data_IF_526094102437
#
_entry.id   IF_526094102437
#
_cell.length_a   1.000
_cell.length_b   1.000
_cell.length_c   1.000
_cell.angle_alpha   90.00
_cell.angle_beta   90.00
_cell.angle_gamma   90.00
#
_symmetry.space_group_name_H-M   'P 1'
#
loop_
_entity.id
_entity.type
_entity.pdbx_description
1 polymer ?
#
# COMPACT_ATOMS: atom_id res chain seq x y z
N UNK A 1 0.11 -10.82 -20.74
CA UNK A 1 -1.09 -10.24 -21.54
C UNK A 1 -1.17 -9.47 -22.12
N UNK A 2 -1.46 -9.06 -23.55
CA UNK A 2 -1.48 -7.89 -24.16
C UNK A 2 -2.93 -6.58 -24.06
N UNK A 3 -2.82 -5.76 -23.83
CA UNK A 3 -4.15 -4.71 -23.55
C UNK A 3 -5.42 -5.41 -23.95
N UNK A 4 -5.39 -5.92 -25.01
CA UNK A 4 -6.70 -6.47 -25.35
C UNK A 4 -7.13 -8.04 -24.93
N UNK A 5 -6.52 -8.21 -23.72
CA UNK A 5 -6.43 -9.46 -23.02
C UNK A 5 -7.59 -8.85 -22.48
N UNK A 6 -7.11 -7.70 -21.17
CA UNK A 6 -7.44 -6.96 -20.66
C UNK A 6 -8.90 -6.18 -20.49
N UNK A 7 -9.08 -6.13 -21.64
CA UNK A 7 -10.22 -5.99 -22.38
C UNK A 7 -11.27 -6.88 -22.21
N UNK A 8 -10.86 -8.17 -22.49
CA UNK A 8 -12.08 -9.08 -22.13
C UNK A 8 -11.81 -9.50 -20.60
N UNK A 9 -10.93 -9.05 -19.46
CA UNK A 9 -10.99 -8.91 -18.13
C UNK A 9 -11.89 -8.23 -17.96
N UNK A 10 -12.18 -6.56 -18.68
CA UNK A 10 -12.70 -5.58 -18.62
C UNK A 10 -13.96 -5.94 -18.62
N UNK A 11 -13.99 -6.39 -19.53
CA UNK A 11 -15.67 -7.15 -19.91
C UNK A 11 -16.45 -8.59 -19.01
N UNK A 12 -15.65 -9.18 -18.55
CA UNK A 12 -16.01 -10.42 -17.48
C UNK A 12 -16.24 -9.12 -16.27
N UNK A 13 -15.36 -8.71 -15.77
CA UNK A 13 -15.97 -7.60 -14.55
C UNK A 13 -17.02 -6.41 -14.80
N UNK A 14 -17.81 -6.73 -16.04
CA UNK A 14 -19.29 -6.21 -16.08
C UNK A 14 -19.94 -7.13 -15.83
N UNK A 15 -20.32 -8.38 -16.08
CA UNK A 15 -21.25 -9.63 -15.93
C UNK A 15 -20.63 -10.30 -14.80
N UNK A 16 -19.58 -10.59 -14.34
CA UNK A 16 -19.21 -11.55 -12.95
C UNK A 16 -19.19 -10.42 -12.31
N UNK A 17 -20.47 -10.67 -11.22
CA UNK A 17 -20.78 -10.32 -9.47
C UNK A 17 -20.42 -11.06 -8.29
N UNK A 18 -19.21 -12.35 -8.65
CA UNK A 18 -19.08 -13.12 -7.74
C UNK A 18 -17.15 -13.41 -8.00
N UNK A 19 -16.33 -12.19 -8.38
CA UNK A 19 -15.06 -12.33 -8.59
C UNK A 19 -14.66 -11.43 -7.67
N UNK A 20 -14.20 -11.77 -6.67
CA UNK A 20 -13.81 -10.94 -4.76
C UNK A 20 -12.01 -10.81 -5.66
N UNK A 21 -11.40 -11.45 -5.96
CA UNK A 21 -9.80 -11.12 -6.00
C UNK A 21 -9.72 -11.13 -7.75
N UNK A 22 -8.28 -10.03 -8.31
CA UNK A 22 -8.30 -10.18 -9.26
C UNK A 22 -7.06 -10.16 -9.68
N UNK A 23 -5.91 -11.40 -9.63
CA UNK A 23 -4.71 -10.84 -9.64
C UNK A 23 -4.13 -10.99 -11.36
N UNK A 24 -3.35 -9.14 -11.77
CA UNK A 24 -2.80 -9.49 -12.77
C UNK A 24 -1.44 -8.75 -12.84
N UNK A 25 -0.62 -9.60 -11.56
CA UNK A 25 0.46 -9.05 -11.71
C UNK A 25 1.65 -9.72 -12.11
N UNK A 26 2.35 -8.81 -13.33
CA UNK A 26 3.12 -8.80 -14.71
C UNK A 26 2.45 -9.02 -15.80
N UNK A 27 1.28 -8.80 -15.48
CA UNK A 27 0.63 -8.80 -16.73
C UNK A 27 0.05 -7.90 -18.39
N UNK A 28 1.26 -7.25 -18.48
CA UNK A 28 1.16 -6.11 -19.17
C UNK A 28 0.53 -5.11 -19.62
N UNK A 29 -0.72 -4.79 -18.28
CA UNK A 29 -1.74 -4.16 -18.51
C UNK A 29 -1.54 -2.44 -19.26
N UNK A 30 -0.63 -1.96 -18.70
CA UNK A 30 -0.45 -1.14 -19.74
C UNK A 30 -1.43 0.36 -19.36
N UNK A 31 -1.40 1.48 -19.68
CA UNK A 31 -1.99 2.35 -19.56
C UNK A 31 -3.71 2.02 -20.49
N UNK A 32 -3.37 1.69 -21.51
CA UNK A 32 -4.43 1.57 -22.40
C UNK A 32 -5.39 -0.28 -21.35
N UNK A 33 -4.81 -0.87 -21.28
CA UNK A 33 -5.55 -2.36 -20.09
C UNK A 33 -6.14 -1.47 -19.22
N UNK A 34 -5.23 -0.38 -18.42
CA UNK A 34 -6.46 0.40 -17.10
C UNK A 34 -7.54 1.05 -17.83
N UNK A 35 -7.48 1.42 -18.60
CA UNK A 35 -8.91 2.04 -19.40
C UNK A 35 -9.72 1.24 -19.11
N UNK A 36 -9.71 0.15 -19.55
CA UNK A 36 -10.68 -0.91 -19.97
C UNK A 36 -10.80 -1.98 -18.51
N UNK A 37 -10.18 -2.01 -17.83
CA UNK A 37 -9.73 -2.92 -16.44
C UNK A 37 -11.10 -2.01 -16.13
N UNK A 38 -10.56 -0.67 -15.68
CA UNK A 38 -11.49 -0.01 -14.89
C UNK A 38 -13.15 0.34 -15.15
N UNK A 39 -13.29 0.56 -16.68
CA UNK A 39 -14.54 0.27 -17.17
C UNK A 39 -15.48 -0.86 -16.71
N UNK A 40 -15.12 -2.06 -16.45
CA UNK A 40 -15.31 -3.23 -15.36
C UNK A 40 -15.48 -3.12 -14.29
N UNK A 41 -14.25 -2.21 -13.87
CA UNK A 41 -14.45 -2.59 -12.37
C UNK A 41 -15.39 -1.48 -11.46
N UNK A 42 -16.11 -0.39 -12.35
CA UNK A 42 -17.09 0.42 -12.16
C UNK A 42 -18.46 -0.29 -12.15
N UNK A 43 -18.82 -1.57 -12.24
CA UNK A 43 -19.84 -2.38 -12.43
C UNK A 43 -20.15 -3.27 -11.56
N UNK A 44 -18.43 -3.79 -11.44
CA UNK A 44 -18.57 -4.86 -10.13
C UNK A 44 -18.77 -4.30 -8.94
N UNK A 45 -19.73 -5.35 -8.17
CA UNK A 45 -19.92 -5.38 -6.69
C UNK A 45 -19.39 -5.85 -5.60
N UNK A 46 -18.59 -7.10 -6.61
CA UNK A 46 -18.29 -7.86 -5.99
C UNK A 46 -16.43 -7.72 -5.46
N UNK A 47 -15.46 -7.51 -6.59
CA UNK A 47 -14.26 -7.29 -6.33
C UNK A 47 -13.73 -6.63 -5.31
N UNK A 48 -12.73 -7.05 -4.40
CA UNK A 48 -12.65 -6.47 -3.40
C UNK A 48 -10.87 -6.15 -3.49
N UNK A 49 -10.43 -7.26 -4.11
CA UNK A 49 -9.05 -7.14 -4.10
C UNK A 49 -8.33 -7.17 -5.42
N UNK A 50 -7.45 -6.13 -5.94
CA UNK A 50 -6.53 -5.68 -6.97
C UNK A 50 -5.43 -5.73 -7.03
N UNK A 51 -4.79 -6.86 -7.99
CA UNK A 51 -2.96 -6.67 -7.80
C UNK A 51 -2.52 -6.41 -9.31
N UNK A 52 -2.12 -5.72 -9.70
CA UNK A 52 -1.62 -4.73 -10.94
C UNK A 52 -0.18 -4.66 -11.13
N UNK A 53 0.64 -5.29 -9.75
CA UNK A 53 2.09 -5.10 -9.64
C UNK A 53 2.82 -5.15 -11.06
N UNK A 54 3.78 -4.40 -11.20
CA UNK A 54 4.70 -4.99 -12.55
C UNK A 54 3.97 -4.63 -13.98
N UNK A 55 3.34 -3.57 -14.25
CA UNK A 55 2.44 -4.19 -15.27
C UNK A 55 2.82 -2.53 -16.06
N UNK A 56 3.59 -1.79 -15.90
CA UNK A 56 4.29 -0.70 -16.51
C UNK A 56 2.98 0.38 -16.72
N UNK A 57 2.14 0.45 -15.34
CA UNK A 57 1.29 1.47 -15.51
C UNK A 57 1.89 2.90 -15.22
N UNK A 58 1.23 4.28 -16.17
CA UNK A 58 2.59 5.51 -15.65
C UNK A 58 1.25 6.17 -15.53
N UNK A 59 1.77 7.70 -15.21
CA UNK A 59 0.88 8.05 -14.43
C UNK A 59 -0.62 8.81 -15.52
N UNK A 60 -0.62 8.43 -17.15
CA UNK A 60 -1.56 8.43 -17.21
C UNK A 60 -2.74 7.36 -17.22
N UNK A 61 -2.36 5.84 -16.53
CA UNK A 61 -2.81 4.42 -16.66
C UNK A 61 -3.12 4.74 -15.42
N UNK A 62 -2.76 5.80 -14.32
CA UNK A 62 -3.38 5.36 -12.77
C UNK A 62 -4.60 6.07 -13.00
N UNK A 63 -4.65 7.30 -13.98
CA UNK A 63 -5.97 8.26 -13.83
C UNK A 63 -7.18 7.61 -13.68
N UNK A 64 -7.76 6.35 -14.54
CA UNK A 64 -9.08 6.21 -14.66
C UNK A 64 -9.30 5.40 -13.04
N UNK A 65 -8.58 4.75 -12.53
CA UNK A 65 -8.66 4.03 -11.38
C UNK A 65 -8.57 5.26 -9.96
N UNK A 66 -8.17 6.35 -10.34
CA UNK A 66 -7.87 7.42 -9.35
C UNK A 66 -9.51 8.14 -9.59
N UNK A 67 -10.05 8.47 -10.75
CA UNK A 67 -11.57 8.56 -10.84
C UNK A 67 -12.52 7.50 -10.37
N UNK A 68 -12.37 6.20 -10.79
CA UNK A 68 -13.01 5.39 -9.54
C UNK A 68 -13.52 5.61 -8.30
N UNK A 69 -12.08 5.45 -7.91
CA UNK A 69 -11.89 5.92 -6.03
C UNK A 69 -12.92 7.14 -6.22
N UNK A 70 -12.51 7.98 -6.37
CA UNK A 70 -13.65 9.51 -6.70
C UNK A 70 -14.66 9.54 -6.66
N UNK A 71 -15.22 8.67 -7.41
CA UNK A 71 -16.48 7.92 -8.14
C UNK A 71 -17.28 7.54 -6.86
N UNK A 72 -16.37 6.55 -5.96
CA UNK A 72 -16.85 5.29 -5.38
C UNK A 72 -17.14 6.24 -3.81
N UNK A 73 -16.13 7.11 -3.54
CA UNK A 73 -16.38 7.60 -2.15
C UNK A 73 -17.90 8.00 -1.64
N UNK A 74 -18.62 8.49 -2.68
CA UNK A 74 -19.83 9.28 -1.96
C UNK A 74 -20.64 7.94 -2.45
N UNK A 75 -20.55 6.47 -2.17
CA UNK A 75 -21.66 5.61 -2.52
C UNK A 75 -21.45 4.31 -1.09
N UNK A 76 -22.40 4.43 -0.68
CA UNK A 76 -22.97 3.10 0.41
C UNK A 76 -22.29 1.76 -0.23
N UNK A 77 -22.05 1.43 -2.05
CA UNK A 77 -21.43 -0.06 -2.20
C UNK A 77 -20.30 -0.25 -1.86
N UNK A 78 -19.56 -1.11 -0.88
CA UNK A 78 -18.08 -1.12 -0.87
C UNK A 78 -17.25 -1.41 -2.26
N UNK A 79 -16.53 -0.84 -2.70
CA UNK A 79 -15.77 -1.44 -3.53
C UNK A 79 -14.80 -1.85 -3.19
N UNK A 80 -13.25 -1.55 -3.58
CA UNK A 80 -11.89 -2.04 -3.57
C UNK A 80 -11.57 -2.17 -2.05
N UNK A 81 -11.03 -2.79 -2.05
CA UNK A 81 -10.74 -2.98 -0.35
C UNK A 81 -8.96 -3.60 -0.57
N UNK A 82 -8.35 -3.13 -0.83
CA UNK A 82 -6.80 -3.81 -1.22
C UNK A 82 -6.88 -3.47 -2.62
N UNK A 83 -5.36 -2.68 -2.74
CA UNK A 83 -4.78 -2.21 -4.04
C UNK A 83 -3.36 -2.45 -4.24
N UNK A 84 -2.87 -3.51 -4.94
CA UNK A 84 -1.51 -3.72 -5.05
C UNK A 84 -0.97 -3.40 -6.46
N UNK A 85 -0.31 -2.14 -6.67
CA UNK A 85 0.12 -1.17 -7.58
C UNK A 85 1.82 -0.86 -7.99
N UNK A 86 2.60 -2.08 -6.68
CA UNK A 86 4.06 -2.25 -7.03
C UNK A 86 4.62 -2.37 -8.07
N UNK A 87 5.94 -1.38 -8.34
CA UNK A 87 6.57 -1.81 -9.67
C UNK A 87 5.98 -1.37 -10.50
N UNK A 88 5.65 -0.40 -10.61
CA UNK A 88 5.03 0.37 -12.01
C UNK A 88 5.68 1.65 -12.37
N UNK A 89 5.38 2.97 -12.64
CA UNK A 89 5.86 3.97 -13.22
C UNK A 89 5.12 5.72 -13.08
N UNK A 90 4.14 4.97 -11.62
CA UNK A 90 3.50 5.87 -11.53
C UNK A 90 4.19 6.86 -10.92
N UNK A 91 5.05 7.32 -10.54
CA UNK A 91 6.39 8.75 -10.27
C UNK A 91 5.68 9.50 -8.93
N UNK A 92 5.57 10.60 -8.68
CA UNK A 92 5.14 11.67 -7.65
C UNK A 92 4.16 11.94 -8.04
N UNK A 93 3.59 12.33 -9.25
CA UNK A 93 2.42 12.78 -10.33
C UNK A 93 1.62 11.95 -9.71
N UNK A 94 1.45 10.50 -10.48
CA UNK A 94 0.44 9.55 -10.42
C UNK A 94 0.17 8.83 -9.03
N UNK A 95 1.45 9.02 -8.52
CA UNK A 95 1.20 8.45 -6.74
C UNK A 95 0.30 9.76 -5.95
N UNK A 96 0.67 10.70 -6.20
CA UNK A 96 -0.27 11.99 -5.33
C UNK A 96 -1.75 12.01 -5.90
N UNK A 97 -1.59 11.89 -7.48
CA UNK A 97 -3.02 11.66 -7.99
C UNK A 97 -4.16 10.57 -7.32
N UNK A 98 -3.24 9.31 -6.89
CA UNK A 98 -3.76 8.55 -6.19
C UNK A 98 -4.35 8.68 -5.04
N UNK A 99 -3.35 9.08 -3.86
CA UNK A 99 -3.90 9.55 -2.52
C UNK A 99 -4.53 10.18 -2.80
N UNK A 100 -4.38 11.53 -3.70
CA UNK A 100 -5.71 12.63 -3.09
C UNK A 100 -7.20 11.56 -3.20
N UNK A 101 -7.00 11.30 -4.23
CA UNK A 101 -8.47 10.16 -4.43
C UNK A 101 -9.01 9.05 -3.76
N UNK A 102 -8.17 8.93 -2.84
CA UNK A 102 -8.22 7.71 -1.89
C UNK A 102 -8.70 8.82 -0.44
N UNK A 103 -8.21 9.99 -0.19
CA UNK A 103 -8.26 10.65 1.05
C UNK A 103 -10.18 10.48 1.49
N UNK A 104 -11.04 10.69 0.80
CA UNK A 104 -11.99 10.38 1.04
C UNK A 104 -13.18 8.61 0.79
N UNK A 105 -12.51 7.92 0.24
CA UNK A 105 -12.59 6.30 0.06
C UNK A 105 -12.86 5.64 0.97
N UNK A 106 -13.32 5.57 1.80
CA UNK A 106 -13.53 4.76 3.53
C UNK A 106 -13.50 3.04 3.24
N UNK A 107 -13.57 2.81 2.08
CA UNK A 107 -13.08 1.36 1.64
C UNK A 107 -12.08 0.75 1.77
N UNK A 108 -10.71 1.28 1.74
CA UNK A 108 -9.89 0.85 1.61
C UNK A 108 -9.07 0.49 3.15
N UNK A 109 -8.49 -0.80 2.93
CA UNK A 109 -8.04 -1.18 4.00
C UNK A 109 -6.55 -1.59 4.00
N UNK A 110 -6.18 -1.79 2.55
CA UNK A 110 -4.42 -2.13 2.47
C UNK A 110 -3.74 -1.39 0.93
N UNK A 111 -3.43 -1.02 1.03
CA UNK A 111 -2.45 -0.51 0.03
C UNK A 111 -0.90 -0.09 -0.52
N UNK A 112 -0.47 -1.15 -1.72
CA UNK A 112 0.76 -1.08 -2.02
C UNK A 112 1.42 -0.15 -2.94
N UNK A 113 2.12 0.46 -3.09
CA UNK A 113 2.74 1.51 -3.93
C UNK A 113 4.35 1.64 -4.16
N UNK A 114 4.82 0.29 -3.10
CA UNK A 114 6.68 -0.01 -3.62
C UNK A 114 6.87 0.25 -4.82
N UNK A 115 7.96 0.54 -5.07
CA UNK A 115 8.69 1.04 -6.55
C UNK A 115 8.29 1.58 -7.42
N UNK A 116 7.72 2.56 -6.84
CA UNK A 116 7.08 3.17 -7.99
C UNK A 116 7.36 4.87 -8.63
N UNK A 117 8.94 4.85 -8.05
CA UNK A 117 9.78 6.14 -8.43
C UNK A 117 9.48 7.18 -7.50
N UNK A 118 8.98 7.25 -6.38
CA UNK A 118 8.18 8.13 -5.33
C UNK A 118 9.56 8.95 -4.87
N UNK A 119 9.50 10.31 -4.73
CA UNK A 119 10.22 10.65 -3.96
C UNK A 119 9.52 11.44 -2.38
N UNK A 120 9.80 12.38 -2.10
CA UNK A 120 9.67 12.63 -0.27
C UNK A 120 8.01 13.65 -0.53
N UNK A 121 8.17 14.05 -2.01
CA UNK A 121 6.71 14.53 -2.73
C UNK A 121 5.76 13.67 -2.14
N UNK A 122 5.91 12.69 -2.56
CA UNK A 122 4.59 11.39 -2.06
C UNK A 122 4.10 11.19 -0.93
N UNK A 123 5.23 11.14 -0.13
CA UNK A 123 5.62 11.30 1.12
C UNK A 123 4.71 12.61 2.07
N UNK A 124 5.04 13.27 1.35
CA UNK A 124 4.09 14.83 1.78
C UNK A 124 2.66 14.66 1.69
N UNK A 125 2.35 14.11 0.14
CA UNK A 125 1.17 13.50 -0.06
C UNK A 125 0.51 12.45 0.96
N UNK A 126 0.87 11.87 1.04
CA UNK A 126 0.64 10.47 2.04
C UNK A 126 0.15 11.32 2.93
N UNK A 127 0.82 11.99 4.13
CA UNK A 127 0.44 12.33 5.05
C UNK A 127 -0.69 13.16 4.50
N UNK A 128 -0.60 14.65 3.87
CA UNK A 128 -1.81 15.51 3.73
C UNK A 128 -3.02 14.71 3.26
N UNK A 129 -3.28 13.48 2.46
CA UNK A 129 -4.30 12.93 2.12
C UNK A 129 -4.60 11.76 3.08
N UNK A 130 -3.74 11.05 3.44
CA UNK A 130 -4.25 9.58 4.13
C UNK A 130 -4.06 9.41 5.56
N UNK A 131 -3.37 10.61 6.21
CA UNK A 131 -3.32 10.63 7.61
C UNK A 131 -4.32 10.66 8.66
N UNK A 132 -5.57 10.59 8.22
CA UNK A 132 -6.74 10.93 8.81
C UNK A 132 -7.86 9.16 8.29
N UNK A 133 -7.34 8.59 6.98
CA UNK A 133 -7.84 7.75 6.80
C UNK A 133 -8.49 6.11 7.71
N UNK A 134 -9.13 6.55 8.34
CA UNK A 134 -9.87 5.39 9.32
C UNK A 134 -10.08 4.15 9.35
N UNK A 135 -9.49 3.20 8.33
CA UNK A 135 -9.29 2.12 7.05
C UNK A 135 -8.45 1.42 7.23
N UNK A 136 -7.49 2.10 6.54
CA UNK A 136 -6.26 1.39 5.91
C UNK A 136 -5.24 0.66 7.09
N UNK A 137 -5.39 -0.17 7.42
CA UNK A 137 -4.67 -1.30 8.25
C UNK A 137 -2.92 -1.65 7.80
N UNK A 138 -2.98 -1.71 6.37
CA UNK A 138 -1.60 -2.24 5.98
C UNK A 138 -1.36 -0.93 4.87
N UNK A 139 -0.17 -0.45 5.40
CA UNK A 139 0.22 -0.22 3.94
C UNK A 139 2.13 0.20 3.70
N UNK A 140 2.56 0.02 2.30
CA UNK A 140 4.00 -0.14 2.01
C UNK A 140 4.09 0.62 0.92
N UNK A 141 5.12 1.26 0.90
CA UNK A 141 6.07 2.33 0.24
C UNK A 141 7.43 1.77 0.04
N UNK A 142 7.58 0.60 0.32
CA UNK A 142 8.86 -0.11 0.61
C UNK A 142 9.33 -0.44 -1.51
N UNK A 143 10.69 -1.06 -0.96
CA UNK A 143 10.93 -1.74 -2.22
C UNK A 143 10.02 -3.10 -2.37
N UNK A 144 10.09 -3.51 -3.71
CA UNK A 144 9.57 -4.88 -3.96
C UNK A 144 10.40 -5.84 -4.38
N UNK A 145 10.76 -7.10 -3.81
CA UNK A 145 12.09 -7.77 -4.04
C UNK A 145 12.68 -7.87 -5.78
N UNK A 146 11.44 -8.01 -6.61
CA UNK A 146 11.58 -8.43 -8.01
C UNK A 146 11.69 -7.03 -8.90
N UNK A 147 11.62 -5.95 -8.31
CA UNK A 147 12.11 -4.50 -8.22
C UNK A 147 13.21 -4.81 -9.62
N UNK A 148 14.38 -5.15 -9.20
CA UNK A 148 15.87 -4.73 -10.25
C UNK A 148 15.51 -5.61 -11.49
N UNK A 149 15.01 -7.35 -10.96
CA UNK A 149 14.88 -8.15 -11.67
C UNK A 149 13.71 -7.96 -13.55
N UNK A 150 13.44 -6.92 -13.02
CA UNK A 150 12.49 -6.32 -14.13
C UNK A 150 12.82 -5.04 -15.14
N UNK A 151 13.76 -4.25 -14.27
CA UNK A 151 14.35 -3.49 -14.95
C UNK A 151 13.67 -1.80 -14.38
N UNK A 152 12.85 -2.42 -13.57
CA UNK A 152 12.19 -1.13 -12.62
C UNK A 152 12.95 -0.58 -11.43
N UNK A 153 12.38 1.15 -11.33
CA UNK A 153 12.82 1.63 -10.15
C UNK A 153 12.37 1.39 -8.60
N UNK A 154 13.29 1.81 -7.95
CA UNK A 154 12.92 1.86 -6.03
C UNK A 154 12.06 3.27 -5.79
N UNK A 155 11.50 3.10 -5.04
CA UNK A 155 11.19 4.74 -4.50
C UNK A 155 12.16 4.98 -3.44
N UNK A 156 12.27 6.32 -3.54
CA UNK A 156 13.41 7.02 -2.88
C UNK A 156 12.99 8.12 -2.13
N UNK A 157 12.34 7.70 -1.35
CA UNK A 157 12.26 8.56 -0.33
C UNK A 157 13.29 8.77 0.85
N UNK A 158 13.62 9.89 1.00
CA UNK A 158 14.89 10.16 1.85
C UNK A 158 14.59 10.92 3.21
N UNK A 159 15.55 11.36 3.76
CA UNK A 159 14.86 12.36 5.19
C UNK A 159 14.06 12.90 5.08
N UNK A 160 13.75 13.62 3.98
CA UNK A 160 12.87 14.97 4.09
C UNK A 160 11.53 14.44 3.84
N UNK A 161 11.55 12.63 3.47
CA UNK A 161 10.63 12.03 3.27
C UNK A 161 9.84 11.40 4.36
N UNK A 162 11.25 10.80 5.36
CA UNK A 162 10.94 10.65 6.33
C UNK A 162 10.58 11.59 7.50
N UNK A 163 10.62 12.88 7.41
CA UNK A 163 9.87 13.57 8.14
C UNK A 163 8.19 13.82 8.19
N UNK A 164 7.55 13.51 6.78
CA UNK A 164 6.43 13.53 6.60
C UNK A 164 6.11 12.11 7.03
N UNK A 165 6.74 11.00 6.94
CA UNK A 165 6.22 9.95 7.31
C UNK A 165 6.27 9.74 8.93
N UNK A 166 7.12 10.41 9.74
CA UNK A 166 6.96 10.63 10.92
C UNK A 166 5.83 11.45 11.47
N UNK A 167 5.60 12.68 11.07
CA UNK A 167 3.96 13.08 11.09
C UNK A 167 3.11 12.01 10.96
N UNK A 168 2.63 11.28 9.64
CA UNK A 168 1.75 10.32 9.52
C UNK A 168 1.86 9.30 10.25
N UNK A 169 2.85 9.19 11.15
CA UNK A 169 2.90 7.86 12.26
C UNK A 169 2.49 8.29 13.68
N UNK A 170 3.15 9.66 14.11
CA UNK A 170 2.57 10.59 15.00
C UNK A 170 0.95 10.92 15.12
N UNK A 171 0.01 10.86 14.48
CA UNK A 171 -1.39 11.15 14.16
C UNK A 171 -2.30 10.03 13.42
N UNK A 172 -1.77 9.58 12.39
CA UNK A 172 -2.58 8.33 12.34
C UNK A 172 -2.55 7.45 13.11
N UNK A 173 -4.13 6.58 13.29
CA UNK A 173 -4.31 5.36 14.52
C UNK A 173 -4.99 4.11 13.96
N UNK A 174 -4.74 4.02 12.65
CA UNK A 174 -5.45 2.88 11.70
C UNK A 174 -4.72 1.90 11.37
N UNK A 175 -3.56 2.17 10.80
CA UNK A 175 -2.30 1.68 10.30
C UNK A 175 -1.77 0.89 11.29
N UNK A 176 -1.70 -0.71 10.63
CA UNK A 176 -1.23 -1.80 11.89
C UNK A 176 0.20 -2.08 11.34
N UNK A 177 0.27 -1.99 10.08
CA UNK A 177 1.85 -2.50 9.10
C UNK A 177 2.28 -1.15 8.49
N UNK A 178 2.98 -0.50 8.31
CA UNK A 178 4.10 0.23 7.99
C UNK A 178 4.90 -0.38 7.08
N UNK A 179 5.16 -0.45 6.10
CA UNK A 179 6.67 -0.84 5.35
C UNK A 179 6.78 0.23 4.37
N UNK A 180 8.42 0.98 4.92
CA UNK A 180 9.34 1.70 4.36
C UNK A 180 10.64 1.45 4.17
N UNK A 181 10.59 0.12 3.26
CA UNK A 181 11.97 -0.72 3.47
C UNK A 181 12.64 -0.15 1.97
N UNK A 182 14.26 -0.41 1.91
CA UNK A 182 15.07 -0.16 0.77
C UNK A 182 14.40 1.30 0.01
N UNK A 183 14.45 2.69 0.76
CA UNK A 183 14.17 3.42 0.02
C UNK A 183 15.79 4.51 0.49
N UNK A 184 16.02 5.83 0.27
CA UNK A 184 17.23 6.53 0.53
C UNK A 184 16.87 7.38 1.97
N UNK A 185 16.18 6.55 3.19
CA UNK A 185 16.75 6.95 4.30
C UNK A 185 17.55 6.82 5.17
N UNK A 186 17.94 8.07 5.71
CA UNK A 186 19.57 7.34 6.77
C UNK A 186 19.18 7.06 8.23
N UNK A 187 20.49 7.01 8.37
CA UNK A 187 19.65 6.85 9.90
C UNK A 187 18.97 8.15 11.09
N UNK A 188 18.82 9.34 10.04
CA UNK A 188 18.95 10.12 10.99
C UNK A 188 17.57 10.34 10.62
N UNK A 189 16.50 10.04 9.66
CA UNK A 189 15.36 10.16 9.01
C UNK A 189 14.71 8.50 10.20
N UNK A 190 15.33 7.65 10.25
CA UNK A 190 14.75 6.96 10.82
C UNK A 190 14.82 7.30 12.52
N UNK A 191 15.66 7.94 12.77
CA UNK A 191 15.92 8.29 14.48
C UNK A 191 14.41 9.33 14.32
N UNK A 192 14.31 10.10 13.36
CA UNK A 192 12.81 10.88 13.20
C UNK A 192 11.52 10.04 13.51
N UNK A 193 11.38 8.96 12.44
CA UNK A 193 10.38 7.96 12.85
C UNK A 193 10.38 7.26 14.03
N UNK A 194 11.15 6.80 14.47
CA UNK A 194 11.38 6.01 16.12
C UNK A 194 11.01 6.86 16.93
N UNK A 195 11.49 8.13 17.27
CA UNK A 195 10.63 9.62 17.51
C UNK A 195 9.01 9.58 17.61
N UNK A 196 8.86 9.53 16.76
CA UNK A 196 7.57 9.61 16.25
C UNK A 196 7.19 8.59 17.07
N UNK A 197 7.37 7.35 16.45
CA UNK A 197 6.95 6.11 17.19
C UNK A 197 6.39 5.86 18.43
N UNK A 198 7.12 6.63 19.34
CA UNK A 198 7.17 6.63 20.44
C UNK A 198 6.00 6.86 21.20
N UNK A 199 5.08 7.99 20.51
CA UNK A 199 3.69 8.35 20.43
C UNK A 199 2.33 7.76 19.90
N UNK A 200 2.95 6.88 19.42
CA UNK A 200 1.72 5.73 18.73
C UNK A 200 1.84 4.42 19.47
N UNK A 201 0.27 4.05 19.39
CA UNK A 201 0.02 3.04 20.01
C UNK A 201 -0.77 2.25 19.14
N UNK A 202 -0.40 3.00 17.66
CA UNK A 202 -1.72 1.61 17.08
C UNK A 202 -0.83 0.72 16.20
N UNK A 203 0.35 1.54 15.53
CA UNK A 203 1.40 0.18 14.57
C UNK A 203 1.56 -0.52 15.73
N UNK A 204 1.68 -2.16 15.22
CA UNK A 204 2.13 -2.82 15.44
C UNK A 204 3.55 -3.59 14.69
N UNK A 205 3.69 -3.18 13.09
CA UNK A 205 4.85 -3.52 12.38
C UNK A 205 5.08 -2.30 11.28
N UNK A 206 6.51 -1.99 12.21
CA UNK A 206 7.10 -1.03 11.16
C UNK A 206 8.21 -1.74 10.48
N UNK A 207 8.07 -1.83 9.06
CA UNK A 207 9.94 -2.31 8.54
C UNK A 207 10.55 -1.22 7.68
N UNK A 208 11.58 -1.24 8.50
CA UNK A 208 11.98 -0.01 7.87
C UNK A 208 14.02 -0.22 7.21
N UNK A 209 14.46 -0.94 7.35
CA UNK A 209 16.08 -1.34 6.65
C UNK A 209 16.00 -1.01 5.31
N UNK A 210 17.13 -0.54 5.70
CA UNK A 210 17.80 0.37 4.38
C UNK A 210 18.82 -0.05 3.16
N UNK A 211 19.20 0.03 2.70
CA UNK A 211 20.47 -0.83 1.80
C UNK A 211 21.77 0.08 2.27
N UNK A 212 22.28 -1.00 2.70
CA UNK A 212 23.70 -1.00 3.10
C UNK A 212 23.88 0.12 4.54
N UNK A 213 22.61 0.25 5.20
CA UNK A 213 22.60 1.08 6.60
C UNK A 213 22.78 0.46 7.80
N UNK A 214 23.62 0.63 8.43
CA UNK A 214 23.76 0.09 9.91
C UNK A 214 23.16 0.97 10.54
N UNK A 215 21.99 0.18 11.18
CA UNK A 215 21.24 0.95 11.99
C UNK A 215 21.05 0.80 13.29
N UNK A 216 21.84 1.49 14.11
CA UNK A 216 22.71 1.63 15.75
C UNK A 216 21.66 0.20 16.59
N UNK A 217 22.29 -0.38 17.34
CA UNK A 217 21.18 -1.27 17.94
C UNK A 217 20.56 -0.39 18.80
N UNK A 218 20.71 0.29 19.74
CA UNK A 218 20.42 0.98 20.71
C UNK A 218 18.58 1.90 20.18
N UNK A 219 18.61 2.38 18.58
CA UNK A 219 17.58 2.56 17.82
C UNK A 219 16.58 1.45 17.69
N UNK A 220 17.22 0.20 17.18
CA UNK A 220 16.34 -1.01 17.15
C UNK A 220 16.01 -1.44 18.11
N UNK A 221 16.28 -1.93 19.01
CA UNK A 221 15.89 -1.61 20.31
C UNK A 221 14.76 -0.72 20.78
N UNK A 222 14.84 0.27 20.50
CA UNK A 222 13.72 1.43 21.17
C UNK A 222 12.46 1.23 20.13
N UNK A 223 13.07 1.17 18.52
CA UNK A 223 11.63 0.45 17.46
C UNK A 223 11.27 -0.70 18.51
N UNK A 224 11.60 -1.53 18.70
CA UNK A 224 10.97 -2.97 18.46
C UNK A 224 10.80 -2.99 20.13
N UNK A 225 11.04 -2.66 21.27
CA UNK A 225 10.21 -2.56 22.41
C UNK A 225 9.04 -1.44 22.07
N UNK A 226 9.10 -0.50 21.65
CA UNK A 226 7.66 0.53 21.64
C UNK A 226 6.79 -0.48 20.70
N UNK A 227 7.36 -1.79 19.29
CA UNK A 227 6.41 -1.99 18.31
C UNK A 227 5.75 -3.42 19.20
N UNK A 228 6.51 -3.89 20.63
CA UNK A 228 6.11 -5.04 21.03
C UNK A 228 5.30 -4.33 22.20
N UNK A 229 5.37 -3.40 22.94
CA UNK A 229 4.17 -2.49 23.56
C UNK A 229 3.15 -2.20 22.95
N UNK A 230 2.69 -1.90 21.51
CA UNK A 230 1.72 -1.45 20.85
C UNK A 230 0.94 -3.04 20.55
N UNK A 231 2.01 -4.50 20.48
CA UNK A 231 1.32 -5.52 20.44
C UNK A 231 0.24 -5.69 21.73
N UNK A 232 1.10 -5.62 22.42
CA UNK A 232 0.54 -6.17 23.86
C UNK A 232 -0.82 -5.22 24.22
N UNK A 233 -0.74 -3.88 24.37
CA UNK A 233 -2.14 -2.94 24.27
C UNK A 233 -2.95 -3.84 23.43
N UNK A 234 -2.90 -3.78 21.98
CA UNK A 234 -3.68 -4.12 21.27
C UNK A 234 -4.36 -5.77 21.71
N UNK A 235 -3.75 -6.54 22.67
CA UNK A 235 -3.92 -7.77 22.80
C UNK A 235 -5.16 -7.47 24.02
N UNK A 236 -5.14 -6.14 24.87
CA UNK A 236 -5.97 -5.85 25.83
C UNK A 236 -7.08 -5.51 25.49
N UNK A 237 -6.92 -4.31 24.36
CA UNK A 237 -7.92 -3.41 24.40
C UNK A 237 -8.86 -4.12 23.15
N UNK A 238 -8.45 -5.32 22.06
CA UNK A 238 -9.19 -5.72 21.11
C UNK A 238 -8.69 -7.21 20.86
N UNK A 239 -8.89 -8.36 22.35
CA UNK A 239 -8.63 -9.21 22.47
C UNK A 239 -9.25 -10.19 20.93
N UNK A 240 -10.55 -9.58 20.48
CA UNK A 240 -10.95 -10.05 19.11
C UNK A 240 -10.29 -10.24 17.98
N UNK A 241 -9.78 -9.26 17.91
CA UNK A 241 -8.86 -8.73 16.93
C UNK A 241 -7.51 -9.57 16.99
N UNK A 242 -6.99 -10.63 17.69
CA UNK A 242 -5.97 -11.50 17.22
C UNK A 242 -4.92 -11.91 16.58
N UNK A 243 -6.37 -12.02 15.81
CA UNK A 243 -5.82 -12.36 14.23
C UNK A 243 -5.39 -11.37 13.35
N UNK A 244 -5.32 -9.91 14.03
CA UNK A 244 -4.66 -8.86 13.21
C UNK A 244 -3.34 -8.61 13.73
N UNK A 245 -2.49 -9.70 14.83
CA UNK A 245 -1.19 -9.59 15.35
C UNK A 245 -0.23 -10.58 14.37
N UNK A 246 -0.34 -10.31 13.59
CA UNK A 246 0.38 -11.72 12.86
C UNK A 246 0.45 -10.68 11.32
N UNK A 247 1.58 -10.27 10.61
CA UNK A 247 1.85 -9.40 9.37
C UNK A 247 0.99 -10.17 8.13
N UNK A 248 1.10 -11.48 8.36
CA UNK A 248 -0.12 -12.12 7.17
C UNK A 248 -1.53 -11.79 6.98
N UNK A 249 -1.87 -11.34 8.01
CA UNK A 249 -3.25 -11.29 8.49
C UNK A 249 -3.30 -9.81 8.00
N UNK A 250 -2.25 -8.89 8.29
CA UNK A 250 -2.41 -7.31 7.90
C UNK A 250 -2.65 -7.27 6.29
N UNK A 251 -1.89 -8.23 5.60
CA UNK A 251 -1.38 -8.54 4.31
C UNK A 251 -2.40 -8.72 3.66
N UNK A 252 -3.41 -9.65 4.05
CA UNK A 252 -4.29 -10.75 3.45
C UNK A 252 -5.52 -10.38 4.08
N UNK A 253 -6.68 -11.03 3.28
CA UNK A 253 -7.74 -11.34 4.21
C UNK A 253 -7.66 -12.89 4.33
N UNK A 254 -8.85 -13.43 5.13
CA UNK A 254 -8.81 -14.70 5.62
C UNK A 254 -8.96 -15.71 4.07
N UNK A 255 -9.55 -15.01 3.71
CA UNK A 255 -9.68 -16.25 1.77
C UNK A 255 -8.84 -15.91 1.01
N UNK A 256 -7.97 -14.89 1.35
CA UNK A 256 -6.73 -15.24 0.21
C UNK A 256 -5.83 -15.52 0.83
N UNK A 257 -5.52 -16.04 1.92
CA UNK A 257 -4.39 -17.06 2.57
C UNK A 257 -4.03 -18.33 1.44
N UNK A 258 -4.84 -18.65 0.96
CA UNK A 258 -4.54 -19.98 0.25
C UNK A 258 -4.00 -19.53 -1.52
N UNK A 259 -4.32 -18.55 -1.60
CA UNK A 259 -3.48 -17.90 -3.16
C UNK A 259 -1.66 -18.13 -2.19
N UNK A 260 -1.06 -18.99 -2.19
CA UNK A 260 0.41 -18.95 -1.79
C UNK A 260 0.81 -18.39 -2.83
N UNK A 261 0.83 -16.62 -3.19
CA UNK A 261 2.41 -16.42 -4.02
C UNK A 261 4.11 -16.25 -3.26
N UNK A 262 5.02 -16.76 -3.85
CA UNK A 262 6.18 -17.15 -3.05
C UNK A 262 6.69 -15.57 -3.22
N UNK A 263 5.89 -14.82 -4.04
CA UNK A 263 6.10 -13.39 -3.78
C UNK A 263 6.09 -12.12 -3.07
N UNK A 264 4.56 -13.07 -2.35
CA UNK A 264 3.71 -11.95 -1.52
C UNK A 264 3.28 -12.34 0.17
N UNK A 265 3.99 -13.74 0.31
CA UNK A 265 3.80 -14.27 1.55
C UNK A 265 5.01 -14.64 2.13
N UNK A 266 6.47 -14.39 1.72
CA UNK A 266 7.62 -14.68 2.40
C UNK A 266 7.88 -13.69 3.18
N UNK A 267 7.78 -13.59 4.81
CA UNK A 267 8.13 -12.51 5.67
C UNK A 267 9.57 -12.00 5.41
#
# INVERSE_FOLDING_TARGET
MHPEGIKHIGNLLIHNQNLVVLDLHNTAVFDEGMSHLVNGLRHSKSLKHLYIDANGITVEGIKPLANYFKEKSNKSEKGITSLWVSMNRLDDEGTILLFESLKDYQYLKRLNVGSNRITWKSAKALYENLVNHKNLIMLDIGLYKSTADIGELSNRVTDQGATYLAKFILENRSVRLFSIIHNDISVIGIEEIAEALQHNDSLLYLYYTQYGLIIPQKLVQRINSKLESNVKLMEQTEPESSILRTPRFLKHSKKIRRIDSIYRNRD
#
